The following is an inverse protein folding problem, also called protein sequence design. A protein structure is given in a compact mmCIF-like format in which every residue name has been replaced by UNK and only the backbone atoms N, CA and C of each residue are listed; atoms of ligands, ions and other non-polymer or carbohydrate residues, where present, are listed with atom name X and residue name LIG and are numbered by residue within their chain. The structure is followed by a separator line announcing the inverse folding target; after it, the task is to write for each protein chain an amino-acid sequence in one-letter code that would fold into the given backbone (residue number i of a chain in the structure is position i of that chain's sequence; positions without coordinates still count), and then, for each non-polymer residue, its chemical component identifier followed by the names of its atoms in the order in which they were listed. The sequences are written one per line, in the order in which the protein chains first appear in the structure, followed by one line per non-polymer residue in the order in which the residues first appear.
data_IF_377895187238
#
_entry.id   IF_377895187238
#
_cell.length_a   1.000
_cell.length_b   1.000
_cell.length_c   1.000
_cell.angle_alpha   90.00
_cell.angle_beta   90.00
_cell.angle_gamma   90.00
#
_symmetry.space_group_name_H-M   'P 1'
#
loop_
_entity.id
_entity.type
_entity.pdbx_description
1 polymer ?
#
# COMPACT_ATOMS: atom_id res chain seq x y z
N UNK A 1 -13.15 1.57 38.18
CA UNK A 1 -11.76 1.97 37.67
C UNK A 1 -11.78 2.04 36.32
N UNK A 2 -11.39 3.41 35.88
CA UNK A 2 -11.43 4.09 34.57
C UNK A 2 -10.34 3.92 34.06
N UNK A 3 -10.46 3.20 32.96
CA UNK A 3 -9.02 2.72 32.12
C UNK A 3 -8.66 3.93 31.12
N UNK A 4 -7.47 4.66 31.94
CA UNK A 4 -7.18 5.95 31.11
C UNK A 4 -7.02 5.73 29.90
N UNK A 5 -7.70 6.12 28.99
CA UNK A 5 -7.45 6.24 27.63
C UNK A 5 -6.17 7.23 27.13
N UNK A 6 -5.21 6.95 26.79
CA UNK A 6 -3.87 7.16 26.73
C UNK A 6 -4.07 7.73 25.16
N UNK A 7 -3.99 9.01 25.16
CA UNK A 7 -4.03 10.28 24.53
C UNK A 7 -3.49 9.67 23.13
N UNK A 8 -3.89 9.74 21.98
CA UNK A 8 -3.15 8.78 20.78
C UNK A 8 -1.35 9.91 20.19
N UNK A 9 -0.44 9.36 20.32
CA UNK A 9 0.75 10.23 20.19
C UNK A 9 0.39 11.28 19.06
N UNK A 10 0.85 12.44 19.03
CA UNK A 10 0.48 14.02 18.21
C UNK A 10 0.97 13.57 16.77
N UNK A 11 1.97 12.47 16.70
CA UNK A 11 1.99 11.86 15.06
C UNK A 11 1.40 11.46 14.66
N UNK A 12 0.16 10.87 14.88
CA UNK A 12 -1.19 9.86 14.88
C UNK A 12 -2.19 10.65 15.37
N UNK A 13 -1.93 11.46 15.91
CA UNK A 13 -3.59 12.18 15.60
C UNK A 13 -4.12 12.24 13.92
N UNK A 14 -4.89 12.57 13.70
CA UNK A 14 -6.47 12.72 12.70
C UNK A 14 -5.26 12.07 11.38
N UNK A 15 -4.82 10.51 11.92
CA UNK A 15 -4.66 9.41 11.03
C UNK A 15 -4.72 8.14 11.30
N UNK A 16 -5.47 7.68 10.18
CA UNK A 16 -5.74 6.49 10.26
C UNK A 16 -4.69 5.21 9.42
N UNK A 17 -4.81 4.18 9.87
CA UNK A 17 -4.12 2.74 9.12
C UNK A 17 -5.08 2.25 8.23
N UNK A 18 -3.71 2.23 7.41
CA UNK A 18 -4.34 1.05 6.30
C UNK A 18 -3.36 -0.28 6.40
N UNK A 19 -3.76 -1.19 6.88
CA UNK A 19 -2.68 -2.84 6.48
C UNK A 19 -3.27 -3.50 5.54
N UNK A 20 -2.30 -4.35 5.25
CA UNK A 20 -2.84 -5.16 4.06
C UNK A 20 -1.55 -6.67 4.61
N UNK A 21 -2.22 -7.96 4.81
CA UNK A 21 -1.03 -9.18 4.99
C UNK A 21 -0.37 -9.79 3.94
N UNK A 22 0.19 -9.44 3.55
CA UNK A 22 0.64 -9.80 2.41
C UNK A 22 1.68 -11.35 2.54
N UNK A 23 1.73 -11.98 1.55
CA UNK A 23 2.71 -13.18 1.22
C UNK A 23 4.20 -12.87 1.48
N UNK A 24 5.44 -13.57 1.91
CA UNK A 24 6.79 -12.87 2.30
C UNK A 24 7.24 -12.78 0.77
N UNK A 25 7.35 -13.48 -0.23
CA UNK A 25 7.58 -13.49 -1.06
C UNK A 25 6.89 -11.89 -2.44
N UNK A 26 5.36 -11.21 -2.04
CA UNK A 26 5.32 -9.69 -1.89
C UNK A 26 6.18 -9.14 -1.15
N UNK A 27 6.53 -8.98 0.14
CA UNK A 27 7.28 -8.08 0.78
C UNK A 27 8.93 -8.02 0.24
N UNK A 28 9.73 -9.24 0.08
CA UNK A 28 10.78 -9.27 -0.21
C UNK A 28 10.52 -8.27 -1.87
N UNK A 29 10.01 -8.30 -2.64
CA UNK A 29 9.92 -7.76 -4.22
C UNK A 29 9.24 -6.04 -3.62
N UNK A 30 8.82 -6.03 -3.15
CA UNK A 30 8.70 -4.83 -2.73
C UNK A 30 9.70 -4.06 -1.42
N UNK A 31 10.51 -5.17 -0.90
CA UNK A 31 11.69 -3.97 -0.10
C UNK A 31 13.34 -3.85 -1.11
N UNK A 32 13.04 -4.74 -2.42
CA UNK A 32 13.93 -4.67 -3.27
C UNK A 32 13.92 -3.14 -3.89
N UNK A 33 12.25 -3.06 -4.48
CA UNK A 33 11.70 -1.87 -4.93
C UNK A 33 12.00 -0.34 -4.33
N UNK A 34 11.84 -0.55 -2.82
CA UNK A 34 11.60 0.52 -1.54
C UNK A 34 13.52 0.89 -1.81
N UNK A 35 14.58 -0.39 -1.88
CA UNK A 35 15.53 0.15 -1.73
C UNK A 35 16.38 0.40 -2.71
N UNK A 36 15.46 0.03 -4.21
CA UNK A 36 16.08 0.56 -5.77
C UNK A 36 15.62 1.83 -6.05
N UNK A 37 14.58 2.17 -5.49
CA UNK A 37 13.98 3.85 -6.06
C UNK A 37 13.86 4.81 -4.66
N UNK A 38 14.20 4.42 -3.81
CA UNK A 38 14.69 5.15 -2.40
C UNK A 38 13.35 5.55 -1.74
N UNK A 39 12.44 4.99 -2.11
CA UNK A 39 11.04 5.41 -1.56
C UNK A 39 11.32 4.71 -0.09
N UNK A 40 10.00 5.13 0.89
CA UNK A 40 9.74 4.23 1.97
C UNK A 40 8.54 3.74 1.75
N UNK A 41 7.96 2.33 2.40
CA UNK A 41 7.04 1.35 2.53
C UNK A 41 5.73 2.19 2.61
N UNK A 42 5.47 3.12 3.12
CA UNK A 42 4.33 4.11 3.46
C UNK A 42 4.20 4.92 1.73
N UNK A 43 5.06 5.57 0.68
CA UNK A 43 4.98 5.73 -0.53
C UNK A 43 4.67 4.27 -1.60
N UNK A 44 5.37 3.40 -1.08
CA UNK A 44 5.12 2.30 -1.80
C UNK A 44 4.02 1.63 -1.98
N UNK A 45 2.86 1.68 -0.94
CA UNK A 45 1.73 1.44 -0.15
C UNK A 45 0.61 2.43 -1.18
N UNK A 46 0.99 4.07 -1.22
CA UNK A 46 0.50 4.67 -1.43
C UNK A 46 0.07 4.17 -3.34
N UNK A 47 1.73 4.14 -3.93
CA UNK A 47 1.55 3.74 -5.02
C UNK A 47 0.44 2.84 -5.58
N UNK A 48 0.49 1.74 -4.59
CA UNK A 48 0.05 0.62 -4.96
C UNK A 48 -1.89 1.28 -4.92
N UNK A 49 -1.79 2.29 -3.73
CA UNK A 49 -3.62 1.75 -4.07
C UNK A 49 -3.75 3.20 -5.11
N UNK A 50 -3.46 4.26 -5.55
CA UNK A 50 -3.21 4.92 -6.48
C UNK A 50 -3.07 4.36 -7.96
N UNK A 51 -2.69 2.95 -8.22
CA UNK A 51 -2.60 2.28 -9.47
C UNK A 51 -4.10 1.73 -9.25
N UNK A 52 -4.44 1.06 -8.29
CA UNK A 52 -5.97 0.75 -8.55
C UNK A 52 -6.71 1.69 -8.97
N UNK A 53 -6.69 3.24 -8.26
CA UNK A 53 -7.55 4.38 -8.31
C UNK A 53 -7.11 4.49 -9.70
N UNK A 54 -6.18 4.29 -10.53
CA UNK A 54 -6.17 4.77 -12.17
C UNK A 54 -6.44 3.80 -13.09
N UNK A 55 -6.81 2.50 -12.66
CA UNK A 55 -7.29 1.26 -13.40
C UNK A 55 -8.78 1.80 -13.60
N UNK A 56 -9.16 1.80 -12.44
CA UNK A 56 -10.54 2.55 -12.35
C UNK A 56 -10.88 4.16 -12.92
N UNK A 57 -9.84 4.68 -13.78
CA UNK A 57 -10.10 6.38 -14.03
C UNK A 57 -10.28 7.20 -13.32
N UNK A 58 -9.57 7.31 -11.98
CA UNK A 58 -9.88 8.20 -11.11
C UNK A 58 -8.53 8.60 -10.73
N UNK A 59 -8.43 10.12 -10.12
CA UNK A 59 -7.61 10.52 -10.18
C UNK A 59 -6.95 10.23 -8.69
N UNK A 60 -4.84 10.33 -8.66
CA UNK A 60 -4.48 9.78 -7.45
C UNK A 60 -4.50 10.37 -6.03
N UNK A 61 -5.27 9.91 -5.06
CA UNK A 61 -5.54 10.36 -3.66
C UNK A 61 -4.43 10.42 -2.77
N UNK A 62 -3.66 9.78 -3.25
CA UNK A 62 -2.33 9.68 -2.05
C UNK A 62 -1.65 10.70 -2.77
N UNK A 63 -1.09 11.88 -2.61
CA UNK A 63 0.16 12.85 -3.01
C UNK A 63 1.54 12.49 -2.29
N UNK A 64 2.52 11.92 -2.95
CA UNK A 64 3.83 12.02 -2.32
C UNK A 64 4.83 12.84 -2.63
N UNK A 65 5.10 13.16 -1.29
CA UNK A 65 6.20 14.01 -0.97
C UNK A 65 7.46 13.61 -0.06
N UNK A 66 8.72 12.97 -0.67
CA UNK A 66 10.12 12.54 0.04
C UNK A 66 10.67 14.03 1.23
N UNK A 67 9.76 13.50 2.28
CA UNK A 67 9.74 14.50 3.61
C UNK A 67 10.73 13.59 4.12
N UNK A 68 11.09 12.63 4.19
CA UNK A 68 12.32 11.65 5.08
C UNK A 68 13.14 10.83 4.56
N UNK A 69 14.48 11.57 4.28
CA UNK A 69 15.75 10.91 4.49
C UNK A 69 16.33 10.04 5.18
N UNK A 70 15.54 9.78 6.78
CA UNK A 70 16.26 8.78 7.59
C UNK A 70 15.28 7.45 7.46
N UNK A 71 16.16 6.50 7.05
CA UNK A 71 15.95 5.00 6.79
C UNK A 71 16.19 4.56 8.12
N UNK A 72 15.25 4.70 8.90
CA UNK A 72 15.16 3.33 9.96
C UNK A 72 15.17 2.40 9.60
N UNK A 73 16.18 1.53 9.53
CA UNK A 73 16.32 -0.22 9.38
C UNK A 73 16.58 -1.16 10.48
N UNK A 74 15.74 -0.29 11.77
CA UNK A 74 15.01 -0.87 13.08
C UNK A 74 13.64 -1.26 13.04
N UNK A 75 14.00 -2.76 12.14
CA UNK A 75 12.02 -3.26 12.18
C UNK A 75 12.09 -3.84 11.23
N UNK A 76 12.82 -5.52 10.72
CA UNK A 76 11.69 -6.08 9.93
C UNK A 76 10.33 -6.45 10.57
N UNK A 77 9.42 -6.22 9.82
CA UNK A 77 7.93 -6.81 9.97
C UNK A 77 8.19 -8.41 10.31
N UNK A 78 8.66 -8.95 11.40
CA UNK A 78 8.55 -10.62 11.37
C UNK A 78 7.09 -11.04 10.64
N UNK A 79 6.95 -12.19 9.91
CA UNK A 79 6.13 -13.24 9.78
C UNK A 79 5.55 -13.49 11.01
N UNK A 80 4.17 -13.36 11.16
CA UNK A 80 3.53 -13.60 12.39
C UNK A 80 3.44 -15.60 12.14
N UNK A 81 4.03 -15.97 13.48
CA UNK A 81 4.31 -17.72 14.05
C UNK A 81 2.94 -18.32 13.42
N UNK A 82 2.41 -19.47 12.97
CA UNK A 82 1.66 -20.14 12.38
C UNK A 82 0.70 -20.35 13.09
N UNK A 83 0.77 -20.11 14.80
CA UNK A 83 0.36 -21.37 15.88
C UNK A 83 -0.90 -19.97 16.52
N UNK A 84 -0.44 -18.86 16.40
CA UNK A 84 -0.84 -18.04 17.68
C UNK A 84 -1.94 -16.34 16.84
N UNK A 85 -1.52 -16.85 15.04
CA UNK A 85 -2.51 -15.67 14.41
C UNK A 85 -3.83 -16.30 14.16
N UNK A 86 -4.79 -15.64 13.96
CA UNK A 86 -6.31 -15.80 13.37
C UNK A 86 -5.57 -16.19 11.39
N UNK A 87 -6.43 -17.29 11.12
CA UNK A 87 -6.25 -17.90 10.02
C UNK A 87 -5.49 -17.37 8.38
N UNK A 88 -6.22 -16.30 8.32
CA UNK A 88 -6.29 -15.55 7.23
C UNK A 88 -4.89 -14.29 7.46
N UNK A 89 -4.70 -14.85 8.71
CA UNK A 89 -3.10 -13.83 9.12
C UNK A 89 -1.93 -14.87 9.02
N UNK A 90 -1.94 -16.20 9.02
CA UNK A 90 -0.65 -16.92 8.81
C UNK A 90 -0.02 -16.63 7.87
N UNK A 91 1.64 -17.21 8.31
CA UNK A 91 2.36 -17.45 7.33
C UNK A 91 2.61 -16.06 6.37
N UNK A 92 1.51 -14.96 6.63
CA UNK A 92 1.52 -13.55 5.85
C UNK A 92 2.15 -12.20 6.66
N UNK A 93 2.64 -11.18 6.32
CA UNK A 93 3.46 -10.25 6.74
C UNK A 93 2.23 -9.06 6.87
N UNK A 94 2.77 -8.48 7.75
CA UNK A 94 1.99 -6.88 8.16
C UNK A 94 2.60 -5.96 7.11
N UNK A 95 1.93 -5.61 5.99
CA UNK A 95 2.39 -4.09 5.58
C UNK A 95 0.89 -2.93 5.55
N UNK A 96 2.07 -2.19 5.84
CA UNK A 96 0.95 -0.61 6.04
C UNK A 96 1.30 0.65 6.49
N UNK A 97 0.48 1.87 6.42
CA UNK A 97 1.03 3.09 6.40
C UNK A 97 -0.13 3.31 7.03
N UNK A 98 0.23 4.89 7.79
CA UNK A 98 -0.71 6.02 8.42
C UNK A 98 -1.05 6.86 7.32
N UNK A 99 -1.97 7.16 7.42
CA UNK A 99 -2.95 7.97 6.48
C UNK A 99 -3.43 9.10 7.12
N UNK A 100 -3.55 10.56 6.28
CA UNK A 100 -4.86 11.46 6.83
C UNK A 100 -6.34 10.63 6.95
N UNK A 101 -7.00 11.34 7.87
CA UNK A 101 -8.45 10.24 8.14
C UNK A 101 -9.10 11.01 6.76
N UNK A 102 -8.95 11.88 5.74
CA UNK A 102 -9.87 12.11 5.17
C UNK A 102 -9.61 11.48 3.52
N UNK A 103 -8.12 10.85 3.59
CA UNK A 103 -7.47 10.23 2.25
C UNK A 103 -7.96 8.77 2.75
N UNK A 104 -8.04 8.58 3.99
CA UNK A 104 -8.84 7.09 4.26
C UNK A 104 -10.04 6.94 3.78
N UNK A 105 -10.83 8.03 4.21
CA UNK A 105 -12.31 7.96 3.75
C UNK A 105 -12.17 8.02 2.50
N UNK A 106 -11.71 8.43 1.72
CA UNK A 106 -12.21 8.35 0.10
C UNK A 106 -11.87 7.20 -0.27
N UNK A 107 -10.76 6.35 0.09
CA UNK A 107 -9.83 5.00 -0.17
C UNK A 107 -11.51 4.47 0.21
N UNK A 108 -11.70 4.39 1.58
CA UNK A 108 -13.20 3.95 2.03
C UNK A 108 -14.45 3.59 1.30
N UNK A 109 -15.13 5.12 0.76
CA UNK A 109 -15.55 4.96 -0.48
C UNK A 109 -15.74 4.24 -1.56
N UNK A 110 -14.55 4.82 -2.02
CA UNK A 110 -13.88 4.09 -3.46
C UNK A 110 -14.29 2.30 -3.22
N UNK A 111 -13.21 1.57 -1.86
CA UNK A 111 -13.95 0.76 -1.60
C UNK A 111 -15.01 0.11 -1.66
N UNK A 112 -15.98 0.29 -0.62
CA UNK A 112 -17.43 0.50 -0.77
C UNK A 112 -18.00 0.05 -2.16
N UNK A 113 -18.01 1.24 -3.13
CA UNK A 113 -18.27 1.69 -4.62
C UNK A 113 -18.06 0.33 -5.03
N UNK A 114 -16.91 -0.28 -5.11
CA UNK A 114 -16.83 -1.08 -6.07
C UNK A 114 -16.54 -2.82 -5.23
N UNK A 115 -17.67 -2.88 -4.15
CA UNK A 115 -17.81 -3.89 -3.08
C UNK A 115 -16.24 -4.67 -2.96
N UNK A 116 -14.98 -3.87 -2.90
CA UNK A 116 -13.50 -4.36 -2.53
C UNK A 116 -13.34 -4.34 -1.26
N UNK A 117 -11.89 -4.38 -0.52
CA UNK A 117 -11.84 -4.65 0.45
C UNK A 117 -10.14 -3.84 0.60
N UNK A 118 -10.40 -3.18 1.39
CA UNK A 118 -8.28 -2.39 2.02
C UNK A 118 -7.34 -3.86 1.54
N UNK A 119 -7.74 -4.89 1.71
CA UNK A 119 -6.48 -6.05 1.38
C UNK A 119 -6.73 -6.38 0.26
N UNK A 120 -7.50 -6.42 -0.69
CA UNK A 120 -7.90 -6.51 -2.01
C UNK A 120 -7.22 -5.58 -2.69
N UNK A 121 -7.46 -4.16 -2.48
CA UNK A 121 -7.07 -3.03 -3.50
C UNK A 121 -5.31 -3.17 -3.24
N UNK A 122 -4.67 -3.36 -2.26
CA UNK A 122 -3.92 -3.44 -1.73
C UNK A 122 -3.05 -3.76 -2.84
N UNK A 123 -3.54 -5.68 -2.07
CA UNK A 123 -3.12 -6.98 -3.23
C UNK A 123 -2.80 -6.49 -4.46
N UNK A 124 -3.58 -6.49 -5.37
CA UNK A 124 -4.24 -5.72 -6.63
C UNK A 124 -2.99 -4.71 -6.98
N UNK A 125 -2.26 -3.44 -6.31
CA UNK A 125 -1.90 -2.34 -6.43
C UNK A 125 -0.45 -2.74 -6.38
N UNK A 126 -0.26 -3.57 -4.95
CA UNK A 126 1.21 -4.51 -5.03
C UNK A 126 1.47 -5.27 -6.76
N UNK A 127 0.69 -6.13 -7.42
CA UNK A 127 0.60 -6.79 -7.99
C UNK A 127 1.04 -5.73 -9.28
N UNK A 128 0.13 -4.83 -9.35
CA UNK A 128 0.12 -3.64 -10.59
C UNK A 128 2.09 -2.98 -10.86
N UNK A 129 2.50 -2.70 -9.31
CA UNK A 129 3.68 -2.22 -9.16
C UNK A 129 4.95 -2.90 -9.03
N UNK A 130 4.90 -4.44 -9.23
CA UNK A 130 5.47 -4.95 -8.66
C UNK A 130 5.59 -5.90 -9.69
N UNK A 131 4.82 -6.77 -10.55
CA UNK A 131 4.82 -7.49 -11.78
C UNK A 131 5.93 -6.66 -12.61
N UNK A 132 6.71 -7.59 -13.14
CA UNK A 132 7.20 -6.91 -14.71
C UNK A 132 5.97 -6.91 -15.76
N UNK A 133 5.36 -5.53 -16.17
CA UNK A 133 4.25 -5.34 -17.09
C UNK A 133 4.99 -6.51 -18.40
N UNK A 134 4.78 -7.67 -18.67
CA UNK A 134 4.95 -8.01 -20.56
C UNK A 134 5.38 -6.89 -21.19
N UNK A 135 6.13 -6.95 -21.73
CA UNK A 135 6.52 -5.76 -22.34
C UNK A 135 5.66 -5.24 -23.79
N UNK A 136 4.53 -6.21 -24.27
CA UNK A 136 3.86 -6.11 -25.02
C UNK A 136 2.27 -5.17 -24.90
N UNK A 137 2.31 -4.09 -24.56
CA UNK A 137 0.98 -3.01 -24.47
C UNK A 137 1.76 -1.84 -24.67
N UNK A 138 2.67 -1.43 -25.44
CA UNK A 138 2.89 -0.13 -25.05
C UNK A 138 3.54 0.04 -26.72
N UNK A 139 3.10 -0.75 -27.72
CA UNK A 139 3.41 -0.84 -29.54
C UNK A 139 2.67 -0.27 -30.54
N UNK A 140 1.06 -0.30 -29.59
CA UNK A 140 0.04 0.12 -30.53
C UNK A 140 -0.71 1.20 -30.34
N UNK A 141 0.29 1.87 -29.88
CA UNK A 141 -0.80 3.64 -29.92
C UNK A 141 0.18 4.80 -30.56
N UNK A 142 1.30 3.98 -31.20
CA UNK A 142 2.48 5.09 -32.41
C UNK A 142 2.31 4.63 -33.57
N UNK A 143 2.08 3.84 -34.21
CA UNK A 143 1.67 3.62 -34.75
C UNK A 143 0.29 3.91 -36.29
N UNK A 144 -0.24 5.03 -35.40
CA UNK A 144 -1.89 5.29 -36.15
C UNK A 144 -1.90 6.48 -36.62
N UNK A 145 -0.97 7.60 -36.01
CA UNK A 145 -0.38 8.92 -36.29
C UNK A 145 -0.06 8.69 -37.72
N UNK A 146 0.94 7.69 -38.39
CA UNK A 146 1.30 8.29 -39.98
C UNK A 146 0.65 7.16 -40.77
N UNK A 147 -0.67 8.11 -41.16
CA UNK A 147 -1.15 7.64 -42.55
C UNK A 147 -1.68 8.54 -43.14
#
# INVERSE_FOLDING_TARGET
MSTGKTKPPPSRLNKKQIIAFLEPEQIEVITKKISQEGKTGQEVLGEAINAVFALHGMPPVIKYGHLRLVRRQKSRAQSRAQSTAPSCRKGRVAFGGWFHKDTHAKIAAFAAELDLTFQTIVEKGISMITDPKPAEEQEEAEVRDVA
#
